data_IF_568019057663
#
_entry.id   IF_568019057663
#
_cell.length_a   1.000
_cell.length_b   1.000
_cell.length_c   1.000
_cell.angle_alpha   90.00
_cell.angle_beta   90.00
_cell.angle_gamma   90.00
#
_symmetry.space_group_name_H-M   'P 1'
#
loop_
_entity.id
_entity.type
_entity.pdbx_description
1 polymer ?
#
# COMPACT_ATOMS: atom_id res chain seq x y z
N UNK A 1 4.27 -17.07 16.47
CA UNK A 1 4.83 -16.38 15.81
C UNK A 1 5.40 -16.21 14.53
N UNK A 2 6.56 -16.66 14.66
CA UNK A 2 7.21 -17.05 12.83
C UNK A 2 6.61 -17.74 11.91
N UNK A 3 5.35 -18.03 11.68
CA UNK A 3 4.63 -18.84 10.42
C UNK A 3 3.92 -17.26 9.99
N UNK A 4 3.86 -16.01 10.83
CA UNK A 4 2.99 -15.07 9.73
C UNK A 4 3.91 -14.12 9.75
N UNK A 5 5.39 -14.12 9.55
CA UNK A 5 6.00 -13.13 8.76
C UNK A 5 6.63 -13.76 7.76
N UNK A 6 6.54 -14.83 6.82
CA UNK A 6 6.67 -15.39 6.13
C UNK A 6 5.42 -15.02 5.20
N UNK A 7 4.09 -15.54 5.51
CA UNK A 7 2.92 -15.44 4.89
C UNK A 7 2.49 -13.82 4.55
N UNK A 8 3.20 -12.59 5.60
CA UNK A 8 2.83 -11.81 5.25
C UNK A 8 3.86 -10.43 4.17
N UNK A 9 5.07 -11.35 4.03
CA UNK A 9 5.70 -11.05 2.96
C UNK A 9 5.95 -11.55 1.61
N UNK A 10 5.08 -12.54 1.53
CA UNK A 10 4.49 -13.48 0.61
C UNK A 10 3.11 -13.03 0.19
N UNK A 11 2.13 -11.83 0.81
CA UNK A 11 1.06 -11.10 0.53
C UNK A 11 1.10 -10.04 0.34
N UNK A 12 2.58 -9.27 0.90
CA UNK A 12 3.13 -8.05 -0.05
C UNK A 12 3.36 -8.24 -1.14
N UNK A 13 4.00 -9.24 -1.51
CA UNK A 13 4.61 -9.14 -3.07
C UNK A 13 3.67 -9.49 -3.72
N UNK A 14 2.58 -10.12 -3.53
CA UNK A 14 1.52 -10.57 -4.86
C UNK A 14 0.82 -9.79 -4.54
N UNK A 15 0.56 -8.72 -3.74
CA UNK A 15 -0.41 -7.33 -4.19
C UNK A 15 -0.04 -6.44 -4.39
N UNK A 16 1.62 -6.09 -4.32
CA UNK A 16 2.59 -5.52 -5.32
C UNK A 16 2.41 -5.81 -7.05
N UNK A 17 2.39 -7.40 -6.75
CA UNK A 17 2.47 -7.70 -8.46
C UNK A 17 0.79 -7.52 -9.09
N UNK A 18 0.10 -7.62 -8.07
CA UNK A 18 -1.32 -7.18 -8.78
C UNK A 18 -1.91 -6.22 -9.21
N UNK A 19 -0.93 -5.23 -8.28
CA UNK A 19 -1.42 -3.48 -8.09
C UNK A 19 -0.27 -3.03 -9.61
N UNK A 20 0.64 -3.96 -9.52
CA UNK A 20 1.26 -3.33 -10.68
C UNK A 20 2.04 -2.07 -10.21
N UNK A 21 2.76 -2.56 -9.15
CA UNK A 21 3.81 -1.07 -8.64
C UNK A 21 5.00 -1.00 -9.70
N UNK A 22 5.54 -0.13 -9.65
CA UNK A 22 7.09 -0.29 -9.88
C UNK A 22 7.98 -0.54 -8.99
N UNK A 23 9.50 -0.75 -9.47
CA UNK A 23 10.31 -0.67 -7.89
C UNK A 23 10.60 0.12 -7.23
N UNK A 24 10.07 1.40 -7.84
CA UNK A 24 9.90 2.68 -7.11
C UNK A 24 8.99 3.07 -5.89
N UNK A 25 8.14 2.60 -6.30
CA UNK A 25 6.80 2.25 -5.78
C UNK A 25 6.54 1.35 -4.50
N UNK A 26 7.03 -0.33 -5.30
CA UNK A 26 7.02 -0.92 -3.99
C UNK A 26 7.91 -0.64 -2.54
N UNK A 27 9.22 0.30 -2.94
CA UNK A 27 9.85 0.94 -1.81
C UNK A 27 9.49 1.85 -1.15
N UNK A 28 8.44 2.54 -1.29
CA UNK A 28 7.48 3.56 -0.77
C UNK A 28 6.65 3.30 -0.19
N UNK A 29 5.71 1.87 -0.85
CA UNK A 29 4.32 0.84 -0.25
C UNK A 29 4.84 0.31 1.11
N UNK A 30 6.18 0.08 1.04
CA UNK A 30 7.19 -0.94 2.05
C UNK A 30 6.86 0.28 3.31
N UNK A 31 7.94 1.07 2.97
CA UNK A 31 8.53 2.03 4.13
C UNK A 31 7.21 2.88 4.50
N UNK A 32 5.48 2.81 3.60
CA UNK A 32 4.65 3.39 4.13
C UNK A 32 3.71 2.34 5.29
N UNK A 33 4.24 0.79 4.29
CA UNK A 33 3.05 -0.16 6.22
C UNK A 33 4.53 0.04 7.10
N UNK A 34 5.21 0.03 6.77
CA UNK A 34 6.31 0.15 8.33
C UNK A 34 5.66 1.43 9.04
N UNK A 35 5.25 2.21 8.60
CA UNK A 35 5.19 3.45 9.88
C UNK A 35 6.07 4.90 9.50
N UNK A 36 6.70 4.64 8.31
CA UNK A 36 7.54 5.96 8.08
C UNK A 36 6.56 6.79 7.76
N UNK A 37 6.85 8.05 7.66
CA UNK A 37 6.80 9.05 7.34
C UNK A 37 7.39 9.77 6.22
N UNK A 38 6.98 10.55 5.19
CA UNK A 38 7.10 10.88 3.93
C UNK A 38 8.45 11.60 3.91
N UNK A 39 8.93 12.34 4.86
CA UNK A 39 10.57 12.78 5.15
C UNK A 39 11.25 11.78 5.23
N UNK A 40 11.08 10.77 6.10
CA UNK A 40 12.02 9.78 6.19
C UNK A 40 12.32 8.96 5.09
N UNK A 41 11.03 8.86 4.28
CA UNK A 41 11.22 7.64 2.85
C UNK A 41 11.99 8.96 2.37
N UNK A 42 11.51 9.71 1.70
CA UNK A 42 12.25 10.13 0.72
C UNK A 42 14.03 10.71 1.31
N UNK A 43 14.55 10.20 2.52
CA UNK A 43 15.59 10.45 3.25
C UNK A 43 16.32 9.04 2.66
N UNK A 44 15.39 8.58 3.21
CA UNK A 44 16.20 6.50 2.60
C UNK A 44 16.67 6.39 1.54
N UNK A 45 15.35 6.89 0.56
CA UNK A 45 15.34 6.71 -1.38
C UNK A 45 15.96 7.54 -1.65
N UNK A 46 16.71 8.43 -1.03
CA UNK A 46 17.69 9.64 -1.76
C UNK A 46 16.70 10.33 -2.75
N UNK A 47 15.32 10.69 -2.35
CA UNK A 47 14.88 11.51 -3.24
C UNK A 47 14.12 12.39 -2.92
N UNK A 48 13.50 13.24 -3.12
CA UNK A 48 12.53 14.82 -3.09
C UNK A 48 11.19 14.05 -2.56
N UNK A 49 10.44 14.85 -1.24
CA UNK A 49 9.51 14.71 -0.75
C UNK A 49 8.14 14.84 -1.96
N UNK A 50 8.09 15.20 -2.75
CA UNK A 50 7.41 15.40 -3.82
C UNK A 50 7.01 14.70 -4.81
N UNK A 51 8.35 13.98 -4.85
CA UNK A 51 8.04 12.36 -6.11
C UNK A 51 7.73 11.24 -4.88
N UNK A 52 7.95 11.06 -3.56
CA UNK A 52 7.45 10.47 -2.42
C UNK A 52 5.67 10.41 -2.48
N UNK A 53 5.57 11.78 -2.40
CA UNK A 53 4.07 12.24 -2.26
C UNK A 53 3.55 11.56 -3.91
N UNK A 54 3.96 11.71 -4.92
CA UNK A 54 3.11 11.66 -6.06
C UNK A 54 3.28 9.90 -6.36
N UNK A 55 4.21 9.40 -5.89
CA UNK A 55 4.69 7.74 -5.68
C UNK A 55 3.36 7.08 -4.79
N UNK A 56 3.34 7.95 -3.63
CA UNK A 56 2.27 7.11 -2.68
C UNK A 56 1.05 7.44 -3.46
N UNK A 57 0.56 8.61 -4.13
CA UNK A 57 -0.88 8.81 -4.81
C UNK A 57 -0.86 7.87 -6.05
N UNK A 58 -0.03 7.64 -6.52
CA UNK A 58 0.04 6.31 -7.48
C UNK A 58 -0.23 4.89 -7.03
N UNK A 59 0.11 4.60 -5.79
CA UNK A 59 0.17 3.37 -4.78
C UNK A 59 -1.28 3.14 -4.32
N UNK A 60 -1.57 4.10 -4.36
CA UNK A 60 -3.20 4.34 -3.67
C UNK A 60 -4.22 3.95 -4.73
N UNK A 61 -4.05 4.91 -5.84
CA UNK A 61 -4.73 4.82 -7.20
C UNK A 61 -4.83 3.04 -7.78
N UNK A 62 -3.67 2.95 -7.65
CA UNK A 62 -3.06 1.07 -8.51
C UNK A 62 -4.04 0.16 -6.99
N UNK A 63 -4.40 0.44 -5.77
CA UNK A 63 -4.72 0.06 -4.70
C UNK A 63 -6.22 0.10 -4.87
N UNK A 64 -6.71 0.66 -5.19
CA UNK A 64 -8.29 1.02 -5.29
C UNK A 64 -8.79 1.86 -3.87
N UNK A 65 -7.60 2.67 -2.66
CA UNK A 65 -7.40 2.96 -1.86
C UNK A 65 -7.29 4.73 -2.06
N UNK A 66 -7.99 5.15 -0.89
CA UNK A 66 -7.88 6.55 -0.92
C UNK A 66 -6.34 7.06 -0.04
N UNK A 67 -6.21 6.15 0.55
CA UNK A 67 -5.05 6.75 2.10
C UNK A 67 -4.41 5.36 2.20
N UNK A 68 -3.44 5.86 3.36
CA UNK A 68 -2.50 5.01 4.34
C UNK A 68 -3.31 3.97 5.20
N UNK A 69 -4.22 4.71 5.55
CA UNK A 69 -5.04 3.98 7.23
C UNK A 69 -5.95 2.37 5.89
N UNK A 70 -6.15 2.44 4.56
CA UNK A 70 -7.47 2.16 4.25
C UNK A 70 -6.07 1.14 3.42
N UNK A 71 -4.92 1.71 2.41
CA UNK A 71 -4.21 0.52 2.38
C UNK A 71 -3.63 -0.11 3.30
N UNK A 72 -3.20 -0.30 4.96
CA UNK A 72 -2.82 -1.19 6.03
C UNK A 72 -3.99 -2.05 6.30
N UNK A 73 -5.34 -1.27 5.88
CA UNK A 73 -6.58 -1.89 6.31
C UNK A 73 -6.76 -3.50 5.30
N UNK A 74 -6.35 -3.04 4.09
CA UNK A 74 -6.29 -4.42 2.91
C UNK A 74 -5.36 -5.69 3.31
N UNK A 75 -3.95 -5.27 4.09
CA UNK A 75 -3.36 -6.27 4.61
C UNK A 75 -4.09 -6.80 5.48
N UNK A 76 -4.28 -6.45 6.94
CA UNK A 76 -4.94 -6.92 7.82
C UNK A 76 -6.01 -7.82 7.64
N UNK A 77 -6.97 -7.09 6.64
CA UNK A 77 -8.13 -7.76 6.43
C UNK A 77 -7.74 -9.26 5.74
N UNK A 78 -6.57 -9.51 5.01
CA UNK A 78 -6.37 -10.36 4.09
C UNK A 78 -5.04 -11.35 5.51
N UNK A 79 -4.69 -11.04 6.11
CA UNK A 79 -4.39 -11.89 7.24
C UNK A 79 -5.18 -12.32 8.15
N UNK A 80 -6.54 -11.83 8.68
CA UNK A 80 -7.38 -11.82 9.55
C UNK A 80 -8.42 -13.00 8.54
N UNK A 81 -8.40 -13.35 7.48
CA UNK A 81 -9.03 -14.32 7.29
C UNK A 81 -8.43 -16.15 7.39
N UNK A 82 -9.63 -16.71 7.75
CA UNK A 82 -8.99 -17.95 8.23
C UNK A 82 -8.80 -18.89 6.96
N UNK A 83 -9.28 -18.43 5.92
CA UNK A 83 -8.87 -19.52 4.85
C UNK A 83 -7.76 -19.24 3.85
N UNK A 84 -6.98 -18.38 4.14
CA UNK A 84 -5.76 -17.97 3.25
C UNK A 84 -6.24 -17.34 1.91
N UNK A 85 -7.62 -16.93 1.74
CA UNK A 85 -7.86 -16.06 0.32
C UNK A 85 -7.58 -14.82 0.20
N UNK A 86 -7.24 -14.44 -0.83
CA UNK A 86 -6.46 -12.88 -0.91
C UNK A 86 -8.07 -12.74 -1.83
N UNK A 87 -8.23 -11.06 -1.70
CA UNK A 87 -9.59 -10.61 -2.27
C UNK A 87 -8.92 -10.04 -3.00
N UNK A 88 -9.96 -10.37 -4.60
CA UNK A 88 -10.16 -9.74 -5.53
C UNK A 88 -10.34 -8.01 -5.49
N UNK A 89 -9.15 -7.61 -5.97
CA UNK A 89 -9.49 -6.04 -5.81
C UNK A 89 -10.99 -5.60 -5.86
N UNK A 90 -11.27 -4.36 -5.13
CA UNK A 90 -12.65 -3.91 -4.81
C UNK A 90 -12.79 -2.81 -6.16
N UNK A 91 -13.78 -3.23 -6.93
CA UNK A 91 -14.05 -2.47 -7.80
C UNK A 91 -13.63 -0.95 -7.86
N UNK A 92 -13.14 0.15 -8.20
CA UNK A 92 -12.43 1.19 -8.04
C UNK A 92 -13.48 1.75 -6.99
N UNK A 93 -13.53 2.48 -5.73
CA UNK A 93 -14.56 2.46 -4.78
C UNK A 93 -14.83 3.89 -5.69
N UNK A 94 -16.17 4.45 -5.89
CA UNK A 94 -16.71 5.32 -6.25
C UNK A 94 -15.66 7.11 -5.54
N UNK A 95 -15.05 7.61 -6.31
CA UNK A 95 -14.37 8.88 -5.52
C UNK A 95 -15.55 9.66 -4.94
N UNK A 96 -15.25 9.44 -3.86
CA UNK A 96 -15.92 11.09 -3.21
C UNK A 96 -15.33 11.89 -3.20
N UNK A 97 -16.18 13.03 -4.33
CA UNK A 97 -15.48 14.15 -4.26
C UNK A 97 -15.92 15.21 -2.54
N UNK A 98 -14.77 14.98 -2.10
CA UNK A 98 -14.81 15.87 -1.03
C UNK A 98 -15.09 17.39 -1.77
N UNK A 99 -16.52 17.66 -1.62
CA UNK A 99 -16.60 19.31 -1.83
C UNK A 99 -15.52 20.22 -0.93
N UNK A 100 -14.54 20.71 -1.63
CA UNK A 100 -14.03 21.90 -1.20
C UNK A 100 -15.20 23.25 -1.27
N UNK A 101 -15.23 23.42 0.05
CA UNK A 101 -16.12 24.80 0.38
C UNK A 101 -15.06 25.86 0.23
#
# INVERSE_FOLDING_TARGET
MRRASGAFADLLQERFQEWGLTPSEKDVALFAIKGMSTAEIASLRSTSEGTVKAQTNAIYRKAGVTGRPQLLSLFIEDLMRDDGSIRPMPEAAPQVQVAVK
#
